data_IF_201740684835
#
_entry.id   IF_201740684835
#
_cell.length_a   1.000
_cell.length_b   1.000
_cell.length_c   1.000
_cell.angle_alpha   90.00
_cell.angle_beta   90.00
_cell.angle_gamma   90.00
#
_symmetry.space_group_name_H-M   'P 1'
#
loop_
_entity.id
_entity.type
_entity.pdbx_description
1 polymer ?
#
# COMPACT_ATOMS: atom_id res chain seq x y z
N UNK A 1 22.21 -8.25 -7.46
CA UNK A 1 21.06 -7.13 -6.78
C UNK A 1 20.52 -6.36 -8.12
N UNK A 2 18.97 -7.14 -8.40
CA UNK A 2 18.24 -6.93 -9.32
C UNK A 2 17.62 -5.80 -9.00
N UNK A 3 17.33 -4.86 -10.10
CA UNK A 3 17.31 -3.22 -9.68
C UNK A 3 15.83 -2.71 -9.51
N UNK A 4 15.55 -2.56 -8.37
CA UNK A 4 14.72 -1.65 -8.21
C UNK A 4 14.10 -0.96 -9.43
N UNK A 5 14.83 0.29 -9.62
CA UNK A 5 14.49 0.82 -10.91
C UNK A 5 13.99 0.31 -11.99
N UNK A 6 14.65 -0.84 -12.60
CA UNK A 6 13.90 -1.50 -13.59
C UNK A 6 12.85 -1.98 -13.37
N UNK A 7 12.77 -2.55 -11.92
CA UNK A 7 11.50 -3.16 -11.91
C UNK A 7 10.29 -1.88 -11.43
N UNK A 8 10.66 -1.06 -11.11
CA UNK A 8 9.61 0.31 -11.15
C UNK A 8 9.19 0.66 -12.95
N UNK A 9 10.00 0.99 -13.73
CA UNK A 9 10.26 1.52 -14.91
C UNK A 9 9.72 0.48 -15.89
N UNK A 10 10.11 -1.09 -15.75
CA UNK A 10 8.80 -1.56 -16.46
C UNK A 10 7.51 -1.59 -15.88
N UNK A 11 7.26 -1.52 -14.57
CA UNK A 11 5.74 -1.13 -14.09
C UNK A 11 5.30 0.39 -14.50
N UNK A 12 5.85 1.00 -14.64
CA UNK A 12 5.42 2.33 -15.81
C UNK A 12 5.30 2.26 -16.85
N UNK A 13 6.08 1.31 -17.54
CA UNK A 13 5.92 1.20 -19.13
C UNK A 13 4.60 0.34 -19.48
N UNK A 14 4.65 -0.83 -18.77
CA UNK A 14 3.06 -1.67 -18.76
C UNK A 14 1.74 -1.11 -18.76
N UNK A 15 2.08 -0.02 -17.95
CA UNK A 15 0.87 1.19 -17.60
C UNK A 15 0.64 1.67 -18.63
N UNK A 16 1.60 2.65 -19.40
CA UNK A 16 1.85 3.53 -20.11
C UNK A 16 1.29 3.05 -21.83
N UNK A 17 1.15 2.01 -22.16
CA UNK A 17 1.23 0.86 -23.63
C UNK A 17 -0.30 0.82 -23.43
N UNK A 18 -1.00 0.84 -22.30
CA UNK A 18 -2.51 0.41 -22.43
C UNK A 18 -3.15 1.66 -22.27
N UNK A 19 -3.81 1.90 -23.36
CA UNK A 19 -4.77 2.79 -23.66
C UNK A 19 -6.12 2.34 -23.34
N UNK A 20 -6.18 1.75 -22.26
CA UNK A 20 -7.34 0.58 -21.95
C UNK A 20 -7.10 0.51 -20.36
N UNK A 21 -8.21 1.79 -19.37
CA UNK A 21 -8.82 1.06 -18.81
C UNK A 21 -8.14 0.30 -17.37
N UNK A 22 -6.82 0.11 -17.06
CA UNK A 22 -5.82 -0.62 -15.93
C UNK A 22 -6.14 0.18 -14.70
N UNK A 23 -6.60 1.28 -14.47
CA UNK A 23 -6.41 1.86 -13.62
C UNK A 23 -5.90 0.69 -12.03
N UNK A 24 -4.88 1.96 -11.57
CA UNK A 24 -4.38 0.45 -10.25
C UNK A 24 -5.94 -0.09 -9.46
N UNK A 25 -6.00 -1.27 -9.48
CA UNK A 25 -7.27 -1.94 -9.63
C UNK A 25 -7.09 -1.72 -7.39
N UNK A 26 -7.68 -1.08 -6.52
CA UNK A 26 -7.67 -1.13 -5.58
C UNK A 26 -8.32 -1.93 -4.73
N UNK A 27 -9.29 -2.61 -5.18
CA UNK A 27 -10.02 -3.71 -4.83
C UNK A 27 -8.62 -4.46 -4.39
N UNK A 28 -7.77 -4.96 -5.38
CA UNK A 28 -6.28 -5.76 -4.97
C UNK A 28 -5.43 -5.36 -3.83
N UNK A 29 -5.38 -3.91 -3.84
CA UNK A 29 -4.97 -3.18 -1.85
C UNK A 29 -5.61 -4.17 -1.18
N UNK A 30 -6.59 -5.06 -1.08
CA UNK A 30 -7.27 -5.60 0.09
C UNK A 30 -6.82 -6.59 0.60
N UNK A 31 -5.78 -7.00 -0.42
CA UNK A 31 -4.77 -8.33 -0.38
C UNK A 31 -3.11 -7.68 0.03
N UNK A 32 -2.74 -6.69 0.16
CA UNK A 32 -1.40 -6.21 -0.12
C UNK A 32 0.09 -8.07 -0.01
N UNK A 33 -0.32 -8.38 0.64
CA UNK A 33 0.72 -9.60 0.76
C UNK A 33 0.24 -10.42 -0.06
N UNK A 34 -0.70 -10.82 -0.90
CA UNK A 34 -0.14 -11.80 -1.89
C UNK A 34 -0.82 -11.08 -3.49
N UNK A 35 -0.62 -9.63 -3.37
CA UNK A 35 -0.98 -8.85 -4.80
C UNK A 35 -0.02 -9.11 -5.80
N UNK A 36 -0.58 -9.22 -6.74
CA UNK A 36 0.18 -9.96 -8.39
C UNK A 36 -0.20 -8.41 -9.58
N UNK A 37 0.81 -8.46 -10.10
CA UNK A 37 0.57 -8.18 -11.21
C UNK A 37 0.74 -8.50 -12.56
N UNK A 38 -0.14 -8.51 -13.34
CA UNK A 38 -0.63 -9.63 -14.50
C UNK A 38 -0.21 -8.27 -15.87
N UNK A 39 1.10 -9.23 -16.49
CA UNK A 39 2.12 -8.63 -16.92
C UNK A 39 1.40 -9.15 -18.64
N UNK A 40 1.52 -8.62 -19.79
CA UNK A 40 0.90 -9.01 -20.70
C UNK A 40 2.17 -8.59 -21.54
N UNK A 41 2.80 -9.87 -22.08
CA UNK A 41 4.18 -9.81 -23.26
C UNK A 41 3.44 -10.71 -24.79
N UNK A 42 3.23 -9.55 -25.52
CA UNK A 42 2.43 -9.98 -26.84
C UNK A 42 0.83 -10.74 -26.26
N UNK A 43 0.55 -12.13 -26.63
CA UNK A 43 -0.37 -12.62 -26.31
C UNK A 43 -0.20 -13.49 -25.30
N UNK A 44 1.15 -13.63 -24.08
CA UNK A 44 0.88 -13.97 -22.80
C UNK A 44 0.78 -13.98 -22.00
N UNK A 45 0.16 -13.79 -21.34
CA UNK A 45 -0.18 -13.37 -19.75
C UNK A 45 0.36 -13.74 -18.82
N UNK A 46 1.44 -13.23 -18.18
CA UNK A 46 2.39 -13.44 -16.61
C UNK A 46 2.15 -12.64 -15.41
N UNK A 47 1.70 -13.66 -14.37
CA UNK A 47 1.11 -12.92 -12.72
C UNK A 47 2.51 -13.48 -12.39
N UNK A 48 3.17 -11.34 -12.09
CA UNK A 48 4.51 -11.59 -11.46
C UNK A 48 4.17 -11.24 -9.81
N UNK A 49 4.60 -12.32 -8.46
CA UNK A 49 4.29 -11.44 -7.24
C UNK A 49 5.02 -10.48 -7.02
N UNK A 50 4.10 -9.05 -6.66
CA UNK A 50 4.95 -7.94 -6.02
C UNK A 50 4.80 -7.47 -4.89
N UNK A 51 5.47 -6.98 -4.03
CA UNK A 51 5.79 -6.39 -2.51
C UNK A 51 5.43 -5.11 -2.64
N UNK A 52 4.18 -5.04 -2.42
CA UNK A 52 3.37 -3.43 -2.98
C UNK A 52 3.98 -2.58 -1.57
N UNK A 53 4.13 -2.73 -0.38
CA UNK A 53 3.96 -2.23 0.34
C UNK A 53 5.45 -1.56 0.59
N UNK A 54 6.43 -2.21 -0.42
CA UNK A 54 7.78 -1.98 -0.22
C UNK A 54 7.56 -1.02 -1.27
N UNK A 55 6.87 -1.22 -2.12
CA UNK A 55 6.87 -0.09 -3.83
C UNK A 55 6.30 1.17 -3.07
N UNK A 56 5.25 1.32 -2.40
CA UNK A 56 4.51 2.57 -2.10
C UNK A 56 5.41 3.37 -1.39
N UNK A 57 5.71 2.47 0.24
CA UNK A 57 7.26 3.23 1.01
C UNK A 57 8.26 4.13 0.02
N UNK A 58 8.71 3.48 -0.64
CA UNK A 58 9.32 4.23 -2.21
C UNK A 58 8.64 5.11 -2.70
N UNK A 59 7.72 5.10 -3.11
CA UNK A 59 7.27 6.01 -4.04
C UNK A 59 6.41 7.30 -3.57
N UNK A 60 6.40 6.84 -2.09
CA UNK A 60 6.34 8.00 -0.62
C UNK A 60 7.60 8.55 -0.61
N UNK A 61 8.56 8.46 -1.38
CA UNK A 61 10.14 8.84 -0.42
C UNK A 61 9.90 8.70 1.24
N UNK A 62 9.50 7.92 1.82
CA UNK A 62 9.40 7.14 3.20
C UNK A 62 10.62 6.95 3.86
N UNK A 63 11.45 7.50 4.52
CA UNK A 63 12.80 7.29 5.07
C UNK A 63 12.11 6.13 6.11
N UNK A 64 12.27 4.95 6.15
CA UNK A 64 11.29 3.85 6.88
C UNK A 64 12.70 3.90 7.97
N UNK A 65 11.94 3.96 9.09
CA UNK A 65 13.10 3.84 10.80
C UNK A 65 12.63 2.75 11.52
N UNK A 66 11.19 2.24 11.47
CA UNK A 66 11.17 0.60 11.74
C UNK A 66 9.87 -0.03 10.94
N UNK A 67 9.66 -1.16 10.56
CA UNK A 67 9.05 -2.10 9.92
C UNK A 67 8.73 -2.96 11.15
N UNK A 68 7.30 -3.10 11.20
CA UNK A 68 7.04 -4.36 12.26
C UNK A 68 5.66 -4.98 11.75
N UNK A 69 5.27 -6.37 11.94
CA UNK A 69 4.44 -7.38 12.16
C UNK A 69 3.51 -7.25 13.02
N UNK A 70 2.36 -7.30 13.27
CA UNK A 70 1.21 -7.48 14.29
C UNK A 70 0.29 -8.16 13.77
N UNK A 71 -0.55 -9.02 14.72
CA UNK A 71 -1.46 -9.46 14.46
C UNK A 71 -3.01 -9.47 15.39
N UNK A 72 -3.62 -9.68 14.76
CA UNK A 72 -5.22 -9.61 15.71
C UNK A 72 -5.50 -11.07 14.99
N UNK A 73 -5.24 -11.96 16.04
CA UNK A 73 -6.17 -13.08 15.54
C UNK A 73 -5.73 -13.75 14.28
N UNK A 74 -6.59 -13.51 13.57
CA UNK A 74 -6.32 -13.85 12.09
C UNK A 74 -5.77 -12.79 11.03
N UNK A 75 -5.77 -11.45 11.33
CA UNK A 75 -5.56 -10.59 10.87
C UNK A 75 -3.97 -10.05 10.91
N UNK A 76 -3.40 -9.67 9.81
CA UNK A 76 -1.84 -9.55 9.59
C UNK A 76 -2.30 -8.11 9.41
N UNK A 77 -1.23 -7.22 10.10
CA UNK A 77 -0.80 -5.95 10.01
C UNK A 77 0.44 -5.82 9.33
N UNK A 78 1.10 -5.37 8.72
CA UNK A 78 2.74 -4.77 8.18
C UNK A 78 2.84 -3.10 8.35
N UNK A 79 3.40 -2.93 9.19
CA UNK A 79 3.15 -1.53 10.08
C UNK A 79 4.57 -0.55 9.61
N UNK A 80 4.82 0.40 8.69
CA UNK A 80 5.98 1.13 8.36
C UNK A 80 6.18 2.45 9.15
N UNK A 81 7.35 2.65 10.17
CA UNK A 81 7.18 4.22 10.68
C UNK A 81 8.08 4.98 10.13
N UNK A 82 8.09 6.05 9.59
CA UNK A 82 9.36 6.76 9.27
C UNK A 82 9.25 8.51 9.02
N UNK A 83 10.45 8.93 8.33
CA UNK A 83 9.91 10.43 7.58
C UNK A 83 9.38 10.54 6.34
N UNK A 84 8.93 11.70 5.95
CA UNK A 84 8.59 12.38 4.64
C UNK A 84 9.03 13.74 5.03
N UNK A 85 9.80 14.30 4.44
CA UNK A 85 9.94 15.85 4.74
C UNK A 85 10.05 16.43 6.03
N UNK A 86 10.54 16.07 6.93
CA UNK A 86 10.17 16.30 8.53
C UNK A 86 9.05 15.61 9.28
N UNK A 87 8.24 15.33 8.29
CA UNK A 87 6.72 14.73 9.32
C UNK A 87 7.53 13.63 9.29
N UNK A 88 6.76 13.18 10.98
CA UNK A 88 6.47 11.59 10.92
C UNK A 88 5.16 10.73 10.17
N UNK A 89 5.77 9.41 9.85
CA UNK A 89 4.34 8.95 9.12
C UNK A 89 4.36 7.59 9.15
N UNK A 90 3.02 7.16 9.30
CA UNK A 90 2.56 5.65 9.40
C UNK A 90 1.92 5.10 8.52
N UNK A 91 2.78 4.00 8.10
CA UNK A 91 1.69 3.53 6.91
C UNK A 91 1.93 2.22 7.53
N UNK A 92 0.32 1.96 7.55
CA UNK A 92 -0.17 0.28 7.73
C UNK A 92 -1.32 -0.24 6.63
N UNK A 93 -0.27 -1.14 6.48
CA UNK A 93 -0.71 -2.13 5.70
C UNK A 93 -1.44 -3.36 6.55
N UNK A 94 -2.69 -3.98 5.84
CA UNK A 94 -3.63 -4.81 6.38
C UNK A 94 -4.26 -5.47 5.26
N UNK A 95 -4.59 -7.04 5.55
CA UNK A 95 -5.56 -7.99 4.91
C UNK A 95 -6.79 -7.31 4.88
N UNK A 96 -8.06 -6.72 4.34
CA UNK A 96 -9.22 -5.90 4.24
C UNK A 96 -10.43 -6.72 3.50
N UNK A 97 -9.65 -7.92 3.05
CA UNK A 97 -10.69 -8.57 2.12
C UNK A 97 -11.81 -9.12 2.60
N UNK A 98 -12.87 -8.52 2.11
CA UNK A 98 -14.33 -9.10 2.84
C UNK A 98 -14.55 -8.74 4.00
N UNK A 99 -13.77 -7.30 4.40
CA UNK A 99 -14.27 -6.89 5.70
C UNK A 99 -15.81 -6.00 5.89
N UNK A 100 -16.71 -6.67 6.39
CA UNK A 100 -17.53 -5.40 7.31
C UNK A 100 -17.46 -4.13 8.26
N UNK A 101 -18.37 -3.46 8.33
CA UNK A 101 -18.28 -2.59 9.40
C UNK A 101 -17.75 -2.51 10.52
N UNK A 102 -18.20 -3.88 11.39
CA UNK A 102 -17.60 -4.51 12.38
C UNK A 102 -16.36 -4.98 12.50
N UNK A 103 -15.92 -5.13 11.32
CA UNK A 103 -14.30 -5.56 11.02
C UNK A 103 -13.59 -4.44 10.79
N UNK A 104 -14.03 -2.98 10.50
CA UNK A 104 -13.44 -1.73 10.22
C UNK A 104 -13.64 -1.16 12.24
N UNK A 105 -14.25 -1.18 12.61
CA UNK A 105 -14.24 -0.83 14.13
C UNK A 105 -13.23 -1.62 14.79
N UNK A 106 -13.36 -3.17 14.57
CA UNK A 106 -12.24 -4.14 15.20
C UNK A 106 -11.17 -3.35 15.23
N UNK A 107 -10.39 -3.25 13.64
CA UNK A 107 -9.48 -2.70 13.10
C UNK A 107 -8.90 -1.40 13.92
N UNK A 108 -9.89 -0.37 14.23
CA UNK A 108 -10.09 0.69 14.85
C UNK A 108 -9.38 0.61 15.99
N UNK A 109 -9.78 -0.11 16.55
CA UNK A 109 -9.46 -0.37 18.12
C UNK A 109 -8.43 -1.01 18.43
N UNK A 110 -8.16 -2.29 16.72
CA UNK A 110 -6.74 -2.87 17.34
C UNK A 110 -5.46 -1.77 17.41
N UNK A 111 -5.78 -0.52 15.88
CA UNK A 111 -4.86 0.22 15.86
C UNK A 111 -4.42 1.18 17.13
N UNK A 112 -5.40 1.71 17.78
CA UNK A 112 -5.34 2.48 19.10
C UNK A 112 -4.77 1.45 20.09
N UNK A 113 -5.21 0.44 20.91
CA UNK A 113 -4.74 -0.47 21.29
C UNK A 113 -2.72 -0.70 21.07
N UNK A 114 -2.90 -0.89 20.11
CA UNK A 114 -1.40 -1.24 19.34
C UNK A 114 -0.27 -0.06 19.43
N UNK A 115 -1.05 1.56 19.82
CA UNK A 115 -0.26 2.65 19.24
C UNK A 115 0.26 2.70 18.18
N UNK A 116 -0.11 2.33 16.99
CA UNK A 116 0.27 1.99 15.51
C UNK A 116 0.37 3.13 15.02
N UNK A 117 -0.60 3.68 14.98
CA UNK A 117 -0.50 5.74 14.74
C UNK A 117 0.05 6.47 15.76
N UNK A 118 0.09 6.32 17.21
CA UNK A 118 1.11 7.15 18.02
C UNK A 118 1.73 8.12 17.91
N UNK A 119 1.90 9.74 17.35
CA UNK A 119 3.00 10.38 17.38
C UNK A 119 3.29 10.38 15.63
N UNK A 120 2.32 9.57 14.83
CA UNK A 120 2.51 10.26 13.43
C UNK A 120 1.78 11.75 12.87
N UNK A 121 2.25 12.49 12.02
CA UNK A 121 1.85 13.47 11.96
C UNK A 121 1.17 12.65 10.47
N UNK A 122 1.60 11.85 9.72
CA UNK A 122 0.35 11.50 8.69
C UNK A 122 0.40 9.45 9.12
N UNK A 123 -1.12 9.49 8.75
CA UNK A 123 -1.51 8.16 9.23
C UNK A 123 -2.25 8.11 7.73
N UNK A 124 -1.15 6.53 6.74
CA UNK A 124 -1.43 5.99 5.71
C UNK A 124 -2.51 4.33 5.87
N UNK A 125 -3.60 4.21 5.76
CA UNK A 125 -3.80 2.89 5.17
C UNK A 125 -4.49 2.49 4.24
N UNK A 126 -4.22 1.14 3.76
CA UNK A 126 -4.93 0.29 2.29
C UNK A 126 -6.42 0.42 2.65
N UNK A 127 -7.14 1.11 1.68
CA UNK A 127 -8.62 0.83 1.82
C UNK A 127 -9.09 2.02 2.44
N UNK A 128 -10.26 1.16 2.84
CA UNK A 128 -11.43 1.99 3.84
C UNK A 128 -10.88 2.49 5.47
N UNK A 129 -11.04 2.98 6.20
CA UNK A 129 -10.83 3.06 7.41
C UNK A 129 -11.60 3.93 8.41
N UNK A 130 -12.35 3.30 9.98
CA UNK A 130 -12.42 4.63 11.00
C UNK A 130 -11.02 4.50 11.82
N UNK A 131 -10.39 4.53 11.49
CA UNK A 131 -8.81 4.84 12.67
C UNK A 131 -9.12 6.55 12.05
N UNK A 132 -8.53 7.08 13.20
CA UNK A 132 -9.15 8.61 12.73
C UNK A 132 -7.68 9.33 11.87
N UNK A 133 -7.95 10.30 11.23
CA UNK A 133 -7.41 11.08 10.68
C UNK A 133 -6.71 9.66 9.92
N UNK A 134 -6.93 8.85 9.31
CA UNK A 134 -6.32 7.78 8.46
C UNK A 134 -6.58 8.34 6.78
N UNK A 135 -5.88 8.49 6.03
CA UNK A 135 -5.92 8.83 4.51
C UNK A 135 -5.27 7.46 3.87
N UNK A 136 -6.59 6.90 2.90
CA UNK A 136 -6.18 6.03 2.21
C UNK A 136 -4.71 6.20 1.25
N UNK A 137 -4.20 4.93 0.88
CA UNK A 137 -2.90 5.04 0.36
C UNK A 137 -3.36 5.45 -1.29
N UNK A 138 -4.65 5.23 -2.11
CA UNK A 138 -4.99 4.81 -3.06
C UNK A 138 -4.60 6.40 -3.86
N UNK A 139 -5.28 7.64 -3.51
CA UNK A 139 -4.63 8.82 -4.46
C UNK A 139 -3.33 9.03 -4.24
N UNK A 140 -2.74 8.48 -3.28
CA UNK A 140 -1.08 8.50 -3.45
C UNK A 140 -0.18 8.08 -3.96
N UNK A 141 -0.94 6.64 -4.05
CA UNK A 141 0.03 6.01 -4.74
C UNK A 141 -0.72 6.48 -6.43
N UNK A 142 -1.76 6.40 -6.81
CA UNK A 142 -2.25 7.02 -8.40
C UNK A 142 -1.38 8.33 -8.88
N UNK A 143 -1.50 9.61 -8.04
CA UNK A 143 -0.60 10.33 -7.93
C UNK A 143 0.71 10.46 -8.36
N UNK A 144 1.42 9.78 -7.33
CA UNK A 144 3.28 9.61 -7.53
C UNK A 144 3.29 8.56 -8.83
N UNK A 145 2.11 7.36 -9.64
CA UNK A 145 2.65 6.67 -10.27
C UNK A 145 2.35 7.78 -11.78
N UNK A 146 1.07 8.53 -11.62
CA UNK A 146 0.53 8.81 -12.82
C UNK A 146 0.60 10.72 -13.05
N UNK A 147 0.97 11.43 -11.89
CA UNK A 147 0.61 12.85 -11.97
C UNK A 147 2.18 13.48 -12.17
N UNK A 148 2.87 12.67 -13.01
CA UNK A 148 4.05 13.20 -13.01
C UNK A 148 4.04 14.33 -14.98
N UNK A 149 2.54 14.75 -14.67
CA UNK A 149 2.92 16.12 -15.80
C UNK A 149 2.53 16.89 -15.18
#
# INVERSE_FOLDING_TARGET
>A
MLKFDDYLLNYMLDFETRASDTLLNVEKLESPFSYKLVLQEGQETRDKLVDIPETFNYLLGLTVKTRRVYHDKDRRYLVYRGCVDHREVAVIWRDTKGWTKEDLERDKKFVAEQNLAEGADEIFVNGDSFVPHAKSLDPVFKHRMFGGR
#
